data_IF_222766149395
#
_entry.id   IF_222766149395
#
_cell.length_a   1.000
_cell.length_b   1.000
_cell.length_c   1.000
_cell.angle_alpha   90.00
_cell.angle_beta   90.00
_cell.angle_gamma   90.00
#
_symmetry.space_group_name_H-M   'P 1'
#
loop_
_entity.id
_entity.type
_entity.pdbx_description
1 polymer ?
#
# COMPACT_ATOMS: atom_id res chain seq x y z
N UNK A 1 11.85 19.42 -1.69
CA UNK A 1 11.38 19.14 -0.55
C UNK A 1 9.68 18.90 -0.58
N UNK A 2 9.22 18.19 -0.64
CA UNK A 2 7.95 17.69 -0.22
C UNK A 2 7.00 17.78 1.22
N UNK A 3 6.24 18.82 1.43
CA UNK A 3 5.30 18.96 2.70
C UNK A 3 4.55 17.83 3.03
N UNK A 4 4.46 17.60 4.33
CA UNK A 4 3.55 16.64 5.23
C UNK A 4 2.78 15.56 4.67
N UNK A 5 2.76 14.06 4.85
CA UNK A 5 2.73 13.50 4.76
C UNK A 5 1.16 12.59 5.59
N UNK A 6 0.06 12.43 4.83
CA UNK A 6 -0.67 11.29 5.58
C UNK A 6 -0.70 9.87 4.89
N UNK A 7 -0.04 9.30 5.70
CA UNK A 7 -0.29 7.90 5.61
C UNK A 7 -1.22 6.77 5.81
N UNK A 8 -2.00 6.52 5.32
CA UNK A 8 -3.41 5.74 5.49
C UNK A 8 -3.48 4.81 5.05
N UNK A 9 -3.14 3.48 6.15
CA UNK A 9 -3.39 1.73 5.99
C UNK A 9 -5.15 1.60 5.47
N UNK A 10 -5.12 1.06 4.96
CA UNK A 10 -6.66 0.77 4.55
C UNK A 10 -6.71 -0.72 4.92
N UNK A 11 -7.32 -1.03 5.94
CA UNK A 11 -7.86 -2.24 6.32
C UNK A 11 -8.94 -2.62 5.77
N UNK A 12 -9.30 -3.70 4.39
CA UNK A 12 -10.21 -4.05 4.67
C UNK A 12 -10.95 -5.04 5.13
N UNK A 13 -11.69 -3.98 6.33
CA UNK A 13 -12.75 -5.29 7.18
C UNK A 13 -14.44 -4.45 6.35
N UNK A 14 -14.50 -5.34 5.68
CA UNK A 14 -16.35 -4.95 5.32
C UNK A 14 -16.64 -6.65 4.70
N UNK A 15 -17.87 -6.92 4.99
CA UNK A 15 -19.08 -6.85 6.01
C UNK A 15 -19.69 -7.96 6.43
N UNK A 16 -20.57 -8.14 7.08
CA UNK A 16 -21.62 -8.31 8.02
C UNK A 16 -22.47 -8.81 6.97
N UNK A 17 -22.95 -10.20 5.96
CA UNK A 17 -23.77 -10.23 5.22
C UNK A 17 -25.10 -11.11 6.86
N UNK A 18 -25.51 -10.47 7.04
CA UNK A 18 -27.13 -10.90 7.73
C UNK A 18 -27.83 -11.46 7.08
N UNK A 19 -28.34 -12.24 7.08
CA UNK A 19 -29.65 -13.12 5.56
C UNK A 19 -30.50 -13.09 6.43
N UNK A 20 -31.58 -12.00 6.01
CA UNK A 20 -33.17 -12.22 6.09
C UNK A 20 -33.88 -13.09 5.52
N UNK A 21 -34.69 -13.38 5.94
CA UNK A 21 -35.64 -14.47 5.53
C UNK A 21 -36.31 -14.14 4.61
N UNK A 22 -36.41 -14.47 3.30
CA UNK A 22 -37.82 -14.29 2.45
C UNK A 22 -37.34 -16.10 1.58
N UNK A 23 -38.70 -17.00 1.74
CA UNK A 23 -38.83 -18.65 1.16
C UNK A 23 -39.65 -18.19 0.10
N UNK A 24 -38.97 -18.65 -1.38
CA UNK A 24 -39.95 -19.26 -2.06
C UNK A 24 -39.31 -19.15 -3.79
N UNK A 25 -38.92 -20.55 -4.26
CA UNK A 25 -38.45 -20.41 -5.82
C UNK A 25 -37.63 -20.93 -6.28
N UNK A 26 -37.80 -22.32 -6.52
CA UNK A 26 -37.33 -23.36 -7.58
C UNK A 26 -36.18 -22.93 -8.54
N UNK A 27 -35.09 -23.49 -8.48
CA UNK A 27 -34.77 -24.40 -9.71
C UNK A 27 -33.73 -23.46 -10.94
N UNK A 28 -32.44 -23.66 -10.53
CA UNK A 28 -31.16 -22.99 -11.77
C UNK A 28 -29.91 -23.12 -11.79
N UNK A 29 -29.17 -24.25 -12.47
CA UNK A 29 -28.13 -24.83 -12.40
C UNK A 29 -27.02 -23.52 -11.80
N UNK A 30 -25.83 -24.44 -11.29
CA UNK A 30 -24.91 -23.67 -11.17
C UNK A 30 -24.64 -22.24 -10.62
N UNK A 31 -24.85 -21.15 -10.08
CA UNK A 31 -24.29 -20.08 -9.69
C UNK A 31 -22.87 -20.75 -9.56
N UNK A 32 -21.75 -20.00 -10.08
CA UNK A 32 -20.23 -20.14 -9.47
C UNK A 32 -20.15 -20.26 -8.50
N UNK A 33 -20.10 -20.97 -7.03
CA UNK A 33 -19.36 -20.73 -6.38
C UNK A 33 -17.87 -20.09 -6.62
N UNK A 34 -18.15 -18.69 -6.37
CA UNK A 34 -17.14 -17.94 -5.62
C UNK A 34 -16.18 -18.42 -5.03
N UNK A 35 -15.41 -19.29 -5.96
CA UNK A 35 -14.11 -19.71 -4.79
C UNK A 35 -13.42 -18.63 -4.23
N UNK A 36 -13.34 -18.49 -3.28
CA UNK A 36 -12.86 -17.35 -2.22
C UNK A 36 -11.44 -18.29 -2.60
N UNK A 37 -10.39 -17.69 -3.45
CA UNK A 37 -9.11 -17.62 -3.85
C UNK A 37 -8.50 -16.65 -3.05
N UNK A 38 -7.94 -17.67 -2.23
CA UNK A 38 -7.70 -17.45 -0.87
C UNK A 38 -6.17 -16.50 -1.41
N UNK A 39 -6.81 -15.17 -0.92
CA UNK A 39 -6.06 -13.57 -1.64
C UNK A 39 -4.45 -14.10 -0.74
N UNK A 40 -3.51 -14.40 -1.42
CA UNK A 40 -2.42 -14.21 -0.46
C UNK A 40 -1.88 -12.99 -0.17
N UNK A 41 -1.52 -13.08 1.15
CA UNK A 41 -1.58 -11.97 2.02
C UNK A 41 -0.83 -10.64 1.27
N UNK A 42 -1.15 -9.33 1.39
CA UNK A 42 -0.70 -8.23 0.21
C UNK A 42 -0.59 -7.02 1.90
N UNK A 43 0.53 -6.52 1.80
CA UNK A 43 0.04 -5.02 2.59
C UNK A 43 0.13 -3.55 1.66
N UNK A 44 -0.57 -2.76 1.88
CA UNK A 44 -0.71 -1.77 1.42
C UNK A 44 -0.42 -0.88 1.79
N UNK A 45 0.34 0.53 1.01
CA UNK A 45 1.27 1.59 1.35
C UNK A 45 0.78 2.79 0.97
N UNK A 46 -0.71 3.68 1.22
CA UNK A 46 -1.01 4.72 0.88
C UNK A 46 -0.53 5.63 1.31
N UNK A 47 -0.38 7.32 0.77
CA UNK A 47 0.26 8.91 0.66
C UNK A 47 -0.15 9.41 0.16
N UNK A 48 -0.35 10.32 0.86
CA UNK A 48 -0.81 11.69 -0.37
C UNK A 48 0.11 12.66 0.64
N UNK A 49 1.12 13.35 -0.43
CA UNK A 49 1.75 14.88 -0.62
C UNK A 49 0.78 15.87 -0.85
N UNK A 50 1.12 16.93 0.19
CA UNK A 50 0.02 18.21 0.03
C UNK A 50 1.02 19.25 -1.27
N UNK A 51 2.06 18.87 -1.33
CA UNK A 51 2.73 20.04 -2.50
C UNK A 51 4.19 19.07 -3.08
N UNK A 52 5.05 19.37 -4.55
CA UNK A 52 5.99 18.48 -4.83
C UNK A 52 6.91 19.62 -5.84
N UNK A 53 8.36 19.64 -5.48
CA UNK A 53 9.04 19.97 -5.79
C UNK A 53 10.04 19.66 -6.49
N UNK A 54 10.27 19.91 -7.86
CA UNK A 54 11.27 18.65 -8.52
C UNK A 54 11.22 17.15 -8.44
N UNK A 55 10.00 16.54 -8.08
CA UNK A 55 10.08 15.72 -7.39
C UNK A 55 9.75 14.32 -8.58
N UNK A 56 10.79 13.62 -9.15
CA UNK A 56 11.36 12.72 -9.31
C UNK A 56 10.39 11.42 -9.42
N UNK A 57 10.35 10.76 -8.35
CA UNK A 57 9.28 9.88 -7.25
C UNK A 57 10.03 9.70 -6.54
N UNK A 58 9.20 7.81 -5.90
CA UNK A 58 9.41 7.50 -4.80
C UNK A 58 10.14 6.08 -5.18
N UNK A 59 10.69 5.54 -4.04
CA UNK A 59 11.50 4.05 -3.94
C UNK A 59 10.75 4.13 -2.41
N UNK A 60 10.61 2.52 -2.61
CA UNK A 60 9.56 1.96 -1.27
C UNK A 60 11.20 0.94 -0.91
N UNK A 61 11.51 0.95 0.71
CA UNK A 61 12.23 0.04 1.17
C UNK A 61 11.28 -0.88 2.37
N UNK A 62 12.05 -1.96 2.60
CA UNK A 62 11.17 -2.92 3.04
C UNK A 62 12.45 -3.55 4.67
N UNK A 63 12.08 -4.16 5.39
CA UNK A 63 12.96 -4.71 6.00
C UNK A 63 12.03 -6.00 6.95
N UNK A 64 12.55 -6.57 7.37
CA UNK A 64 11.45 -8.02 8.64
C UNK A 64 12.29 -7.24 9.88
N UNK A 65 13.07 -6.53 10.18
CA UNK A 65 13.25 -5.79 11.14
C UNK A 65 13.58 -4.47 11.61
N UNK A 66 12.77 -3.88 12.51
CA UNK A 66 12.71 -2.38 12.75
C UNK A 66 14.10 -1.47 12.39
N UNK A 67 15.19 -1.74 12.76
CA UNK A 67 16.42 -1.62 12.65
C UNK A 67 17.08 -1.65 11.39
N UNK A 68 16.73 -2.75 10.20
CA UNK A 68 17.01 -3.20 9.33
C UNK A 68 17.59 -4.56 9.08
N UNK A 69 18.03 -4.45 8.15
CA UNK A 69 18.68 -3.93 7.03
C UNK A 69 17.00 -3.97 6.19
N UNK A 70 17.70 -2.63 5.51
CA UNK A 70 16.32 -2.42 4.53
C UNK A 70 16.39 -2.47 2.83
N UNK A 71 15.82 -3.24 2.57
CA UNK A 71 15.48 -3.69 1.16
C UNK A 71 15.00 -2.87 -0.05
N UNK A 72 15.47 -2.43 -0.93
CA UNK A 72 14.58 -1.84 -2.10
C UNK A 72 13.39 -2.43 -2.82
N UNK A 73 12.35 -2.21 -2.38
CA UNK A 73 11.10 -3.02 -3.52
C UNK A 73 10.32 -2.41 -4.24
N UNK A 74 11.01 -1.65 -5.07
CA UNK A 74 10.63 -0.99 -6.46
C UNK A 74 11.69 -1.18 -6.81
N UNK A 75 11.15 -1.98 -8.09
CA UNK A 75 12.66 -1.87 -9.20
C UNK A 75 12.64 -0.78 -10.12
N UNK A 76 11.81 0.06 -10.67
CA UNK A 76 11.07 1.02 -10.87
C UNK A 76 10.72 1.90 -9.72
N UNK A 77 11.19 4.08 -9.66
CA UNK A 77 10.78 4.65 -8.91
C UNK A 77 9.17 4.85 -9.14
N UNK A 78 8.16 4.69 -7.89
CA UNK A 78 7.06 5.50 -8.37
C UNK A 78 6.67 6.59 -9.41
N UNK A 79 6.30 7.32 -10.48
CA UNK A 79 6.67 8.30 -10.57
C UNK A 79 5.96 9.53 -9.81
N UNK A 80 6.55 10.37 -9.29
CA UNK A 80 6.14 11.64 -8.91
C UNK A 80 5.46 12.76 -9.80
N UNK A 81 4.57 13.50 -9.20
CA UNK A 81 4.45 14.55 -9.82
C UNK A 81 4.85 15.83 -10.53
N UNK A 82 6.64 15.69 -10.14
CA UNK A 82 7.37 17.17 -10.30
C UNK A 82 7.59 18.18 -9.53
N UNK A 83 6.93 19.34 -10.16
CA UNK A 83 6.28 20.54 -9.57
C UNK A 83 5.03 20.78 -9.47
N UNK A 84 4.12 20.57 -7.98
CA UNK A 84 3.18 21.01 -8.38
C UNK A 84 2.71 21.60 -6.65
N UNK A 85 2.14 22.40 -6.54
CA UNK A 85 1.61 23.02 -5.42
C UNK A 85 -0.10 21.86 -4.96
N UNK A 86 -0.92 21.14 -5.70
CA UNK A 86 -1.76 20.55 -5.12
C UNK A 86 -1.36 18.95 -5.24
N UNK A 87 -2.08 18.41 -4.03
CA UNK A 87 -2.25 16.70 -3.32
C UNK A 87 -2.26 16.01 -3.87
N UNK A 88 -1.04 15.28 -4.66
CA UNK A 88 -0.80 14.24 -4.98
C UNK A 88 -1.02 12.69 -4.09
N UNK A 89 -1.76 11.72 -4.42
CA UNK A 89 -2.07 10.51 -3.75
C UNK A 89 -1.65 8.97 -4.28
N UNK A 90 -1.14 8.42 -3.82
CA UNK A 90 0.04 7.30 -4.41
C UNK A 90 -0.69 6.13 -3.55
N UNK A 91 -0.32 4.89 -4.28
CA UNK A 91 -1.06 3.88 -3.60
C UNK A 91 0.88 2.36 -4.41
N UNK A 92 1.26 1.69 -3.13
CA UNK A 92 1.96 0.73 -3.30
C UNK A 92 1.71 -0.45 -2.64
N UNK A 93 1.59 -1.75 -3.38
CA UNK A 93 1.49 -2.55 -2.76
C UNK A 93 2.68 -3.79 -2.89
N UNK A 94 2.47 -4.30 -1.70
CA UNK A 94 3.66 -5.83 -1.64
C UNK A 94 2.81 -7.25 -1.38
N UNK A 95 3.29 -7.63 -2.30
CA UNK A 95 2.88 -8.94 -2.56
C UNK A 95 3.21 -10.88 -2.35
N UNK A 96 4.63 -10.13 -1.79
CA UNK A 96 5.52 -10.99 -1.37
C UNK A 96 5.77 -10.76 0.23
N UNK A 97 4.55 -11.02 1.04
CA UNK A 97 4.93 -11.00 2.56
C UNK A 97 4.51 -12.70 2.94
N UNK A 98 4.80 -13.21 3.85
CA UNK A 98 4.60 -13.90 4.68
C UNK A 98 3.29 -13.93 5.87
N UNK A 99 2.59 -14.50 6.38
CA UNK A 99 1.26 -14.61 6.93
C UNK A 99 2.61 -15.01 8.28
N UNK A 100 1.95 -13.81 9.84
CA UNK A 100 2.74 -14.01 10.99
C UNK A 100 3.83 -13.35 10.57
N UNK A 101 4.55 -12.43 10.17
CA UNK A 101 5.25 -11.74 10.11
C UNK A 101 5.22 -10.16 9.81
N UNK A 102 5.87 -9.32 10.86
CA UNK A 102 6.12 -7.55 10.95
C UNK A 102 6.95 -7.74 10.28
N UNK A 103 6.50 -6.35 9.15
CA UNK A 103 7.04 -5.91 7.95
C UNK A 103 7.41 -4.47 8.32
N UNK A 104 8.48 -3.88 7.88
CA UNK A 104 8.69 -2.39 8.72
C UNK A 104 9.31 -1.70 6.94
N UNK A 105 8.09 -0.95 6.82
CA UNK A 105 8.24 -0.18 5.49
C UNK A 105 9.04 1.52 5.45
N UNK A 106 9.58 2.14 5.38
CA UNK A 106 9.63 3.68 4.63
C UNK A 106 10.15 4.08 3.35
N UNK A 107 9.64 5.31 2.79
CA UNK A 107 9.88 5.75 1.52
C UNK A 107 10.61 7.13 1.28
N UNK A 108 11.35 6.67 0.57
CA UNK A 108 12.06 7.77 -0.11
C UNK A 108 12.07 8.23 -1.62
N UNK A 109 11.78 9.70 -1.03
CA UNK A 109 11.51 10.79 -2.54
C UNK A 109 13.04 10.64 -2.99
N UNK A 110 13.05 11.02 -4.14
CA UNK A 110 13.84 11.20 -5.35
C UNK A 110 13.63 12.32 -6.25
N UNK A 111 14.74 13.32 -6.20
CA UNK A 111 14.56 14.73 -7.17
C UNK A 111 14.72 14.35 -8.37
N UNK A 112 14.50 15.27 -9.18
CA UNK A 112 14.86 15.58 -10.42
C UNK A 112 15.92 15.33 -11.30
N UNK A 113 17.00 15.57 -9.74
CA UNK A 113 18.48 16.07 -9.99
C UNK A 113 19.08 14.58 -9.24
N UNK A 114 18.57 13.81 -8.97
CA UNK A 114 18.70 12.43 -8.48
C UNK A 114 18.94 12.52 -7.05
N UNK A 115 18.64 13.51 -6.56
CA UNK A 115 19.10 13.43 -4.82
C UNK A 115 17.91 12.53 -3.87
N UNK A 116 18.64 11.48 -3.07
CA UNK A 116 17.53 11.05 -2.30
C UNK A 116 17.40 11.56 -1.03
N UNK A 117 15.94 11.12 -0.79
CA UNK A 117 16.00 11.58 0.85
C UNK A 117 15.23 10.75 1.30
N UNK A 118 15.29 10.34 2.36
CA UNK A 118 14.42 10.10 3.60
C UNK A 118 12.93 10.69 3.53
N UNK A 119 11.66 10.04 2.93
CA UNK A 119 10.59 10.74 2.47
C UNK A 119 9.79 10.51 4.31
N UNK A 120 9.56 8.91 4.56
CA UNK A 120 9.06 8.73 5.60
C UNK A 120 9.58 8.07 6.80
N UNK A 121 8.76 8.48 8.24
CA UNK A 121 9.70 7.65 9.13
C UNK A 121 9.04 6.15 8.54
N UNK A 122 9.95 5.10 9.78
CA UNK A 122 9.56 3.41 9.41
C UNK A 122 7.80 3.48 9.83
N UNK A 123 7.69 2.98 9.23
CA UNK A 123 6.08 2.52 9.30
C UNK A 123 6.17 0.75 9.82
N UNK A 124 5.79 -0.08 10.64
CA UNK A 124 5.25 -0.99 10.84
C UNK A 124 3.85 -1.34 10.33
N UNK A 125 4.11 -2.35 9.38
CA UNK A 125 2.85 -3.45 9.13
C UNK A 125 2.96 -4.65 9.94
N UNK A 126 1.91 -4.65 10.61
CA UNK A 126 1.77 -5.74 11.73
C UNK A 126 1.64 -7.57 11.07
N UNK A 127 1.75 -8.27 11.41
CA UNK A 127 1.41 -9.63 10.73
C UNK A 127 0.27 -9.73 10.27
N UNK A 128 -0.28 -10.08 9.62
CA UNK A 128 -1.53 -10.63 9.20
C UNK A 128 -2.04 -11.79 9.43
#
# INVERSE_FOLDING_TARGET
MAALVLITFVWSWTVTAAPGSCPGGDGGPDAPEVEAKEEAPKNSLKWTTASEVENFGFDIFRSENKEGPFEKRTDDPLPGAGTTDEPQSYLWEDFDIEKGKDYYYYIESISMAGVRERFSPIIKAPAK
#
